data_IF_786335199846
#
_entry.id   IF_786335199846
#
_cell.length_a   1.000
_cell.length_b   1.000
_cell.length_c   1.000
_cell.angle_alpha   90.00
_cell.angle_beta   90.00
_cell.angle_gamma   90.00
#
_symmetry.space_group_name_H-M   'P 1'
#
loop_
_entity.id
_entity.type
_entity.pdbx_description
1 polymer ?
#
# COMPACT_ATOMS: atom_id res chain seq x y z
N UNK A 1 8.50 -3.00 -7.83
CA UNK A 1 7.62 -3.67 -7.15
C UNK A 1 6.80 -5.11 -7.58
N UNK A 2 6.79 -6.24 -6.95
CA UNK A 2 6.32 -7.61 -7.72
C UNK A 2 5.13 -7.80 -7.75
N UNK A 3 4.49 -8.03 -8.32
CA UNK A 3 2.42 -8.01 -8.64
C UNK A 3 2.37 -9.13 -7.57
N UNK A 4 3.12 -10.66 -7.28
CA UNK A 4 2.84 -11.05 -6.21
C UNK A 4 2.93 -10.69 -5.01
N UNK A 5 3.71 -9.66 -4.87
CA UNK A 5 4.07 -8.91 -3.10
C UNK A 5 3.26 -7.91 -2.80
N UNK A 6 2.74 -7.25 -4.07
CA UNK A 6 1.45 -6.22 -3.94
C UNK A 6 0.13 -7.44 -3.39
N UNK A 7 -0.06 -8.51 -4.37
CA UNK A 7 -1.32 -9.03 -3.58
C UNK A 7 -1.14 -9.97 -2.60
N UNK A 8 0.05 -9.99 -2.31
CA UNK A 8 0.06 -10.69 -0.64
C UNK A 8 -0.12 -9.42 0.33
N UNK A 9 0.38 -8.28 -0.04
CA UNK A 9 0.00 -6.83 0.88
C UNK A 9 -1.04 -6.74 1.21
N UNK A 10 -2.01 -6.61 -0.04
CA UNK A 10 -3.33 -6.24 -0.12
C UNK A 10 -4.40 -7.46 0.42
N UNK A 11 -3.88 -8.44 0.93
CA UNK A 11 -5.01 -9.38 1.83
C UNK A 11 -5.08 -9.10 2.88
N UNK A 12 -4.45 -7.95 3.49
CA UNK A 12 -4.95 -7.32 4.48
C UNK A 12 -5.99 -6.78 4.68
N UNK A 13 -6.77 -6.95 5.04
CA UNK A 13 -8.16 -5.52 5.20
C UNK A 13 -8.11 -4.23 5.08
N UNK A 14 -7.37 -4.21 6.32
CA UNK A 14 -7.01 -2.37 6.43
C UNK A 14 -5.95 -1.99 5.43
N UNK A 15 -5.19 -2.48 5.19
CA UNK A 15 -3.92 -1.91 4.44
C UNK A 15 -4.95 -2.35 2.99
N UNK A 16 -5.32 -3.00 2.81
CA UNK A 16 -6.24 -2.89 1.08
C UNK A 16 -7.29 -1.22 1.20
N UNK A 17 -7.84 -1.17 2.17
CA UNK A 17 -8.96 0.17 1.77
C UNK A 17 -7.80 1.28 2.55
N UNK A 18 -6.67 1.27 3.38
CA UNK A 18 -5.81 2.48 2.95
C UNK A 18 -5.02 2.97 1.96
N UNK A 19 -4.45 1.49 1.21
CA UNK A 19 -3.54 1.68 0.47
C UNK A 19 -3.90 1.36 -1.34
N UNK A 20 -5.08 0.61 -1.90
CA UNK A 20 -5.51 0.52 -3.14
C UNK A 20 -5.47 1.69 -4.33
N UNK A 21 -6.49 2.72 -3.50
CA UNK A 21 -6.06 3.60 -4.46
C UNK A 21 -4.89 4.15 -4.74
N UNK A 22 -3.84 4.27 -4.31
CA UNK A 22 -2.76 4.61 -4.77
C UNK A 22 -1.64 3.68 -5.39
N UNK A 23 -2.04 2.52 -5.55
CA UNK A 23 -1.26 1.62 -6.48
C UNK A 23 -1.36 2.00 -7.87
N UNK A 24 -0.32 2.23 -7.96
CA UNK A 24 0.59 2.86 -9.88
C UNK A 24 0.17 1.50 -10.31
N UNK A 25 -1.13 1.56 -11.31
CA UNK A 25 -1.96 1.07 -12.02
C UNK A 25 -1.27 0.36 -13.35
N UNK A 26 -0.86 1.54 -13.94
CA UNK A 26 0.26 1.22 -15.15
C UNK A 26 1.84 0.03 -14.92
N UNK A 27 2.01 0.07 -13.74
CA UNK A 27 3.32 -1.03 -13.22
C UNK A 27 2.85 -2.06 -13.09
N UNK A 28 1.41 -2.41 -13.23
CA UNK A 28 1.02 -3.81 -12.93
C UNK A 28 0.01 -4.58 -14.19
N UNK A 29 0.28 -5.90 -14.10
CA UNK A 29 -0.14 -6.72 -15.52
C UNK A 29 -1.72 -6.43 -15.62
N UNK A 30 -2.76 -6.81 -16.69
CA UNK A 30 -4.10 -6.73 -16.60
C UNK A 30 -4.61 -7.79 -15.74
N UNK A 31 -4.05 -8.40 -15.33
CA UNK A 31 -4.79 -9.95 -14.45
C UNK A 31 -4.19 -9.49 -13.47
N UNK A 32 -3.22 -8.83 -12.41
CA UNK A 32 -3.05 -8.38 -11.31
C UNK A 32 -4.10 -7.49 -10.89
N UNK A 33 -4.08 -6.22 -11.48
CA UNK A 33 -4.65 -5.49 -11.30
C UNK A 33 -6.71 -5.85 -11.05
N UNK A 34 -6.67 -7.11 -12.16
CA UNK A 34 -8.42 -7.27 -12.53
C UNK A 34 -8.39 -8.44 -10.60
N UNK A 35 -7.21 -9.31 -10.47
CA UNK A 35 -7.27 -9.90 -8.75
C UNK A 35 -7.41 -8.53 -7.75
N UNK A 36 -6.92 -7.57 -8.19
CA UNK A 36 -6.54 -6.51 -6.99
C UNK A 36 -8.19 -5.77 -6.85
N UNK A 37 -8.66 -5.50 -7.87
CA UNK A 37 -9.75 -5.18 -8.24
C UNK A 37 -11.23 -6.19 -7.74
N UNK A 38 -10.84 -7.71 -7.62
CA UNK A 38 -11.88 -8.41 -6.93
C UNK A 38 -11.55 -8.36 -5.68
N UNK A 39 -10.48 -8.06 -5.00
CA UNK A 39 -10.79 -7.61 -3.67
C UNK A 39 -11.30 -7.13 -2.92
N UNK A 40 -11.67 -5.71 -3.82
CA UNK A 40 -13.03 -4.67 -3.48
C UNK A 40 -14.17 -5.60 -3.17
N UNK A 41 -14.72 -6.53 -4.10
CA UNK A 41 -15.44 -7.11 -4.04
C UNK A 41 -15.76 -8.11 -2.86
N UNK A 42 -14.70 -8.52 -2.65
CA UNK A 42 -14.48 -9.77 -1.39
C UNK A 42 -14.56 -8.91 -0.44
N UNK A 43 -13.66 -7.77 0.17
CA UNK A 43 -13.93 -7.56 1.09
C UNK A 43 -15.46 -7.00 1.71
N UNK A 44 -16.46 -6.43 0.66
CA UNK A 44 -17.59 -6.02 0.42
C UNK A 44 -18.46 -7.25 0.35
N UNK A 45 -18.16 -8.20 0.43
CA UNK A 45 -19.05 -9.70 0.72
C UNK A 45 -19.17 -10.07 1.95
N UNK A 46 -17.64 -9.92 2.32
CA UNK A 46 -17.58 -10.64 3.89
C UNK A 46 -16.82 -9.53 4.49
N UNK A 47 -17.62 -8.55 5.40
CA UNK A 47 -17.30 -7.22 5.77
C UNK A 47 -16.57 -7.62 7.21
N UNK A 48 -16.73 -9.24 7.57
CA UNK A 48 -16.00 -9.30 9.15
C UNK A 48 -14.56 -10.34 8.71
N UNK A 49 -14.33 -10.50 7.61
CA UNK A 49 -13.24 -11.12 7.48
C UNK A 49 -12.17 -10.06 7.12
N UNK A 50 -11.01 -10.27 7.92
CA UNK A 50 -9.70 -8.89 8.05
C UNK A 50 -8.40 -9.24 7.04
N UNK A 51 -8.45 -10.63 6.31
CA UNK A 51 -8.06 -10.99 5.75
C UNK A 51 -8.93 -12.55 4.32
N UNK A 52 -8.10 -11.88 2.95
CA UNK A 52 -8.18 -12.63 1.97
C UNK A 52 -8.46 -14.12 2.40
N UNK A 53 -8.92 -14.90 2.51
CA UNK A 53 -9.67 -16.78 2.22
C UNK A 53 -9.28 -16.58 0.55
N UNK A 54 -8.24 -17.47 -0.16
CA UNK A 54 -7.83 -17.78 -1.29
C UNK A 54 -8.88 -18.43 -2.29
N UNK A 55 -9.70 -19.40 -1.02
CA UNK A 55 -10.99 -20.03 -1.99
C UNK A 55 -11.90 -19.47 -2.19
N UNK A 56 -12.23 -18.78 -0.78
CA UNK A 56 -13.72 -17.91 -1.08
C UNK A 56 -13.28 -16.74 -2.85
N UNK A 57 -12.00 -16.08 -2.53
CA UNK A 57 -11.70 -15.12 -3.69
C UNK A 57 -12.47 -16.13 -5.07
N UNK A 58 -11.17 -17.10 -5.38
CA UNK A 58 -11.36 -17.98 -6.34
C UNK A 58 -13.22 -18.27 -6.49
N UNK A 59 -13.37 -18.42 -5.76
CA UNK A 59 -15.23 -18.62 -5.79
C UNK A 59 -15.33 -17.26 -6.54
N UNK A 60 -15.40 -16.07 -6.04
CA UNK A 60 -16.03 -15.01 -6.21
C UNK A 60 -15.51 -14.90 -7.98
N UNK A 61 -14.70 -15.15 -8.26
CA UNK A 61 -13.78 -14.85 -9.74
C UNK A 61 -14.46 -15.66 -10.44
N UNK A 62 -14.41 -16.67 -9.95
CA UNK A 62 -15.25 -17.67 -10.78
C UNK A 62 -16.78 -17.49 -11.29
N UNK A 63 -17.50 -16.77 -10.27
CA UNK A 63 -18.43 -16.57 -10.64
C UNK A 63 -18.51 -15.37 -11.80
N UNK A 64 -17.96 -15.01 -11.82
CA UNK A 64 -17.60 -13.65 -13.04
C UNK A 64 -17.98 -14.43 -14.46
N UNK A 65 -18.62 -14.05 -14.83
CA UNK A 65 -18.92 -14.88 -16.68
C UNK A 65 -17.77 -14.50 -17.73
N UNK A 66 -17.34 -13.49 -17.53
CA UNK A 66 -16.30 -12.55 -18.57
C UNK A 66 -14.80 -13.09 -18.45
N UNK A 67 -14.40 -14.63 -18.19
CA UNK A 67 -13.81 -14.98 -18.72
C UNK A 67 -13.13 -15.81 -19.59
N UNK A 68 -12.07 -15.46 -19.95
CA UNK A 68 -11.79 -16.91 -21.07
C UNK A 68 -11.02 -17.50 -20.61
N UNK A 69 -10.90 -18.99 -21.17
CA UNK A 69 -10.70 -20.17 -20.65
C UNK A 69 -8.81 -19.69 -20.46
N UNK A 70 -8.01 -18.85 -21.33
CA UNK A 70 -6.86 -18.94 -20.83
C UNK A 70 -6.44 -17.69 -20.04
N UNK A 71 -7.28 -16.62 -20.14
CA UNK A 71 -7.67 -15.90 -18.43
C UNK A 71 -7.22 -16.45 -16.87
N UNK A 72 -8.68 -18.14 -17.54
CA UNK A 72 -9.12 -18.43 -15.74
C UNK A 72 -7.51 -19.13 -15.79
N UNK A 73 -7.00 -19.76 -16.84
CA UNK A 73 -5.30 -21.05 -16.11
C UNK A 73 -4.67 -19.55 -15.52
N UNK A 74 -4.61 -18.25 -16.22
CA UNK A 74 -3.80 -17.65 -15.67
C UNK A 74 -4.28 -17.29 -14.31
N UNK A 75 -5.29 -16.60 -13.87
CA UNK A 75 -5.98 -16.24 -12.79
C UNK A 75 -5.47 -17.35 -11.73
N UNK A 76 -6.08 -18.73 -12.08
CA UNK A 76 -5.32 -19.89 -10.91
C UNK A 76 -4.12 -19.98 -10.41
N UNK A 77 -3.50 -19.49 -11.26
CA UNK A 77 -1.90 -19.35 -11.40
C UNK A 77 -1.52 -18.46 -10.26
N UNK A 78 -1.86 -17.49 -10.34
CA UNK A 78 -1.79 -16.47 -9.62
C UNK A 78 -2.28 -16.38 -8.18
N UNK A 79 -3.57 -16.89 -8.23
CA UNK A 79 -4.29 -17.32 -6.65
C UNK A 79 -3.64 -18.32 -6.33
N UNK A 80 -3.06 -19.17 -6.96
CA UNK A 80 -2.17 -20.30 -6.34
C UNK A 80 -0.93 -19.98 -5.60
N UNK A 81 0.03 -18.53 -5.99
CA UNK A 81 0.79 -18.15 -5.93
C UNK A 81 0.68 -17.36 -4.67
N UNK A 82 -0.06 -16.82 -4.27
CA UNK A 82 -0.61 -16.46 -3.24
C UNK A 82 -0.52 -17.38 -1.83
N UNK A 83 -0.92 -18.41 -1.60
CA UNK A 83 -0.64 -19.43 -0.84
C UNK A 83 0.73 -20.27 -0.51
N UNK A 84 1.53 -19.33 -1.28
CA UNK A 84 3.17 -19.35 -1.13
C UNK A 84 3.00 -18.27 0.04
N UNK A 85 4.15 -19.24 0.77
CA UNK A 85 5.13 -17.94 1.74
C UNK A 85 6.13 -16.95 1.25
N UNK A 86 6.25 -15.88 1.70
CA UNK A 86 6.99 -14.62 1.04
C UNK A 86 7.79 -14.43 2.28
N UNK A 87 9.33 -13.86 2.35
CA UNK A 87 10.09 -13.12 2.85
C UNK A 87 9.54 -12.21 3.65
N UNK A 88 9.26 -11.84 4.75
CA UNK A 88 8.65 -10.93 5.64
C UNK A 88 9.32 -9.56 5.40
N UNK A 89 10.08 -9.80 5.03
CA UNK A 89 11.26 -8.34 5.09
C UNK A 89 10.65 -7.59 3.84
N UNK A 90 10.94 -8.50 2.62
CA UNK A 90 10.59 -8.10 1.30
C UNK A 90 9.21 -7.75 1.19
N UNK A 91 7.80 -7.94 1.92
CA UNK A 91 6.93 -8.10 2.01
C UNK A 91 6.73 -6.77 2.52
N UNK A 92 7.38 -6.22 3.63
CA UNK A 92 7.18 -5.02 4.46
C UNK A 92 8.13 -4.51 3.55
N UNK A 93 8.82 -4.36 2.98
CA UNK A 93 9.38 -3.60 1.88
C UNK A 93 8.11 -3.24 0.88
N UNK A 94 7.58 -3.90 0.43
CA UNK A 94 6.48 -3.38 -0.55
C UNK A 94 5.30 -2.80 0.59
N UNK A 95 5.19 -2.98 1.55
CA UNK A 95 4.11 -2.51 2.33
C UNK A 95 4.45 -0.70 2.61
N UNK A 96 5.86 -0.83 2.53
CA UNK A 96 6.39 0.60 3.21
C UNK A 96 6.72 1.19 1.97
N UNK A 97 6.67 0.64 0.71
CA UNK A 97 6.44 1.47 -0.69
C UNK A 97 5.29 1.62 -1.43
N UNK A 98 4.39 1.24 -0.89
CA UNK A 98 2.90 1.91 -1.10
C UNK A 98 2.63 2.85 -0.06
N UNK A 99 2.74 2.79 1.28
CA UNK A 99 3.15 3.47 2.44
C UNK A 99 3.71 4.79 1.78
N UNK A 100 4.57 5.14 1.14
CA UNK A 100 5.14 5.92 0.35
C UNK A 100 4.42 6.69 -0.34
N UNK A 101 4.03 5.02 -1.65
CA UNK A 101 3.25 6.60 -2.51
C UNK A 101 2.03 7.18 -2.49
N UNK A 102 1.33 6.53 -0.81
CA UNK A 102 -0.04 7.05 -0.63
C UNK A 102 0.20 8.72 0.28
N UNK A 103 1.43 8.59 1.11
CA UNK A 103 1.80 10.04 1.32
C UNK A 103 2.20 10.60 0.22
N UNK A 104 3.01 10.08 -1.35
CA UNK A 104 3.05 11.26 -2.19
C UNK A 104 2.08 11.94 -2.76
N UNK A 105 0.86 10.59 -2.97
CA UNK A 105 0.04 11.69 -3.82
C UNK A 105 -0.67 12.22 -2.91
N UNK A 106 -1.47 12.21 -1.25
CA UNK A 106 -2.30 13.03 -0.50
C UNK A 106 -1.13 14.30 0.00
N UNK A 107 0.41 13.80 -0.37
CA UNK A 107 0.92 15.50 -0.31
C UNK A 107 0.85 16.24 -1.14
N UNK A 108 1.03 15.66 -2.24
CA UNK A 108 0.77 16.52 -3.66
C UNK A 108 -1.06 17.38 -3.71
N UNK A 109 -2.18 16.63 -3.31
CA UNK A 109 -3.28 17.09 -3.07
C UNK A 109 -3.44 18.02 -1.89
N UNK A 110 -2.67 17.96 -0.76
CA UNK A 110 -2.68 19.23 -0.19
C UNK A 110 -1.79 20.38 -0.87
N UNK A 111 -0.52 20.13 -1.44
CA UNK A 111 0.33 21.56 -2.38
C UNK A 111 -0.62 21.88 -3.15
N UNK A 112 -1.54 21.71 -4.14
CA UNK A 112 -2.49 21.44 -4.91
C UNK A 112 -3.32 22.55 -4.63
N UNK A 113 -4.01 22.31 -3.67
CA UNK A 113 -5.25 22.45 -2.45
C UNK A 113 -4.59 23.87 -1.68
N UNK A 114 -3.23 23.98 -1.26
CA UNK A 114 -2.50 25.40 -1.03
C UNK A 114 -2.68 26.49 -2.20
N UNK A 115 -2.32 25.71 -3.33
CA UNK A 115 -1.76 26.85 -4.26
C UNK A 115 -2.40 27.09 -5.09
N UNK A 116 -4.21 26.93 -4.67
CA UNK A 116 -4.95 26.93 -5.84
C UNK A 116 -6.03 28.06 -4.71
N UNK A 117 -5.45 28.18 -3.63
CA UNK A 117 -5.71 29.44 -2.46
C UNK A 117 -7.15 29.13 -1.13
N UNK A 118 -7.20 28.07 -1.48
CA UNK A 118 -7.26 27.08 0.21
C UNK A 118 -6.62 27.44 0.93
N UNK A 119 -6.99 27.84 2.63
CA UNK A 119 -7.00 28.12 3.58
C UNK A 119 -6.84 27.22 4.29
N UNK A 120 -5.30 26.68 4.16
CA UNK A 120 -4.95 25.35 4.81
C UNK A 120 -3.70 26.10 5.76
N UNK A 121 -3.13 25.37 7.02
CA UNK A 121 -1.77 25.18 7.60
C UNK A 121 -0.66 24.19 6.83
N UNK A 122 -0.35 24.67 5.60
CA UNK A 122 0.22 23.67 4.69
C UNK A 122 1.69 22.52 5.30
N UNK A 123 1.94 23.01 6.38
CA UNK A 123 2.85 22.73 7.54
C UNK A 123 2.61 21.92 8.24
N UNK A 124 1.52 22.42 9.11
CA UNK A 124 0.94 21.49 9.98
C UNK A 124 0.14 20.10 9.28
N UNK A 125 -0.17 20.27 8.34
CA UNK A 125 -0.90 19.20 7.84
C UNK A 125 0.17 18.02 7.12
N UNK A 126 1.29 18.94 6.40
CA UNK A 126 2.29 17.52 5.81
C UNK A 126 2.94 17.29 6.95
N UNK A 127 2.99 17.69 7.93
CA UNK A 127 4.03 17.24 9.22
C UNK A 127 3.30 16.05 10.03
N UNK A 128 1.65 16.14 9.63
CA UNK A 128 1.26 15.81 10.12
C UNK A 128 0.43 13.94 9.53
N UNK A 129 0.61 14.70 8.11
CA UNK A 129 0.38 13.05 7.39
C UNK A 129 1.71 12.56 7.09
N UNK A 130 2.70 13.11 7.21
CA UNK A 130 4.40 12.21 7.35
C UNK A 130 4.23 11.51 8.86
N UNK A 131 3.94 12.15 9.94
CA UNK A 131 3.89 11.10 11.23
C UNK A 131 3.03 10.13 11.23
N UNK A 132 1.63 10.44 10.84
CA UNK A 132 0.83 9.32 9.98
C UNK A 132 1.50 8.40 8.94
N UNK A 133 2.23 8.67 8.83
CA UNK A 133 2.75 7.56 7.75
C UNK A 133 3.83 6.95 7.94
N UNK A 134 4.45 7.65 8.83
CA UNK A 134 5.51 6.33 9.60
C UNK A 134 5.37 5.60 10.37
N UNK A 135 4.48 6.02 11.52
CA UNK A 135 3.45 4.95 12.16
C UNK A 135 3.05 4.12 11.06
N UNK A 136 2.81 4.21 10.33
CA UNK A 136 2.38 2.44 9.56
C UNK A 136 3.59 1.84 8.57
N UNK A 137 4.49 2.68 8.74
CA UNK A 137 5.88 1.85 8.21
C UNK A 137 6.43 0.68 8.78
N UNK A 138 6.20 -0.49 8.72
CA UNK A 138 6.70 -1.39 9.65
C UNK A 138 8.26 -1.73 9.70
N UNK A 139 9.09 -1.27 8.34
CA UNK A 139 10.18 -1.48 8.62
C UNK A 139 10.94 -0.40 9.35
N UNK A 140 10.75 0.98 9.44
CA UNK A 140 11.08 1.96 10.20
C UNK A 140 10.85 1.57 11.67
N UNK A 141 9.95 0.96 12.25
CA UNK A 141 9.78 0.94 13.65
C UNK A 141 11.14 -0.08 14.41
N UNK A 142 10.96 -0.99 13.86
CA UNK A 142 11.87 -1.97 14.28
C UNK A 142 13.70 -1.24 14.04
N UNK A 143 13.67 -0.48 13.41
CA UNK A 143 15.02 -0.21 13.23
C UNK A 143 15.25 0.96 13.91
N UNK A 144 13.96 1.89 14.36
CA UNK A 144 14.25 3.09 15.04
C UNK A 144 14.54 2.94 16.29
N UNK A 145 13.91 1.92 16.74
CA UNK A 145 13.93 0.92 18.22
C UNK A 145 15.68 0.44 18.64
N UNK A 146 16.10 -0.12 17.39
CA UNK A 146 17.45 -0.43 17.39
C UNK A 146 18.29 0.09 17.28
N UNK A 147 17.93 1.49 16.66
CA UNK A 147 19.46 2.32 16.15
C UNK A 147 18.79 4.28 16.65
N UNK A 148 18.98 4.59 17.72
CA UNK A 148 18.89 6.17 18.15
C UNK A 148 19.71 6.80 17.23
N UNK A 149 20.79 5.95 16.69
CA UNK A 149 21.76 7.43 16.06
C UNK A 149 20.73 7.31 14.54
N UNK A 150 20.16 6.73 14.13
CA UNK A 150 19.29 6.91 13.02
C UNK A 150 18.53 8.67 13.14
N UNK A 151 17.64 8.42 14.26
CA UNK A 151 16.99 9.68 14.61
C UNK A 151 18.01 10.76 14.94
N UNK A 152 18.90 10.40 15.68
CA UNK A 152 20.22 11.91 16.02
C UNK A 152 20.49 12.21 14.20
N UNK A 153 20.84 11.64 13.53
CA UNK A 153 21.36 12.18 12.41
C UNK A 153 19.81 12.87 11.27
N UNK A 154 19.15 12.55 11.59
CA UNK A 154 18.29 12.67 11.12
C UNK A 154 17.47 14.73 11.63
N UNK A 155 17.62 14.48 13.08
CA UNK A 155 18.09 15.79 13.56
C UNK A 155 18.52 16.69 13.17
N UNK A 156 19.79 16.32 13.45
CA UNK A 156 20.92 17.28 12.99
C UNK A 156 20.73 17.66 11.46
N UNK A 157 20.79 17.01 10.63
CA UNK A 157 20.40 17.32 9.12
C UNK A 157 19.22 18.33 8.91
N UNK A 158 18.48 17.86 9.83
CA UNK A 158 17.41 18.88 9.97
C UNK A 158 17.16 20.39 10.38
N UNK A 159 18.27 19.96 11.92
CA UNK A 159 18.27 21.18 12.56
C UNK A 159 19.67 22.04 11.24
N UNK A 160 20.50 21.30 10.87
CA UNK A 160 21.26 22.09 9.69
C UNK A 160 21.16 22.70 8.43
N UNK A 161 19.79 22.03 8.19
CA UNK A 161 18.53 22.66 7.10
C UNK A 161 18.15 23.96 7.75
N UNK A 162 17.61 23.58 9.00
CA UNK A 162 16.62 24.62 9.31
C UNK A 162 17.00 26.05 9.79
N UNK A 163 18.62 26.02 10.23
CA UNK A 163 18.82 27.01 10.76
C UNK A 163 19.51 27.86 9.64
N UNK A 164 19.34 27.42 8.39
CA UNK A 164 19.71 28.20 6.75
C UNK A 164 18.26 28.51 6.74
N UNK A 165 17.79 28.82 7.53
CA UNK A 165 16.14 29.68 7.27
C UNK A 165 16.99 31.16 7.87
#
# INVERSE_FOLDING_TARGET
>A
MSDKYLLKAMMNRQRFLSLHKSVPRDMFSSITLRVLDSYADYYQKYPEHDEIDVEALSTLIKLKKNQSSEETVIINRVLEGLRDDVPEDVLNTTIDQLEELAFSGKASALLQAYQSGKEIDITYELQNLAALTRQRMSVQVSDSLADGDVWDYIQADADDSGYVL
#
